data_IF_675076115658
#
_entry.id   IF_675076115658
#
_cell.length_a   1.000
_cell.length_b   1.000
_cell.length_c   1.000
_cell.angle_alpha   90.00
_cell.angle_beta   90.00
_cell.angle_gamma   90.00
#
_symmetry.space_group_name_H-M   'P 1'
#
loop_
_entity.id
_entity.type
_entity.pdbx_description
1 polymer ?
#
# COMPACT_ATOMS: atom_id res chain seq x y z
N UNK A 1 22.60 -23.79 19.25
CA UNK A 1 20.95 -22.97 18.46
C UNK A 1 20.89 -21.96 19.62
N UNK A 2 20.49 -20.62 19.52
CA UNK A 2 20.34 -20.18 20.61
C UNK A 2 18.78 -19.95 20.08
N UNK A 3 17.56 -19.75 20.95
CA UNK A 3 16.30 -19.85 20.69
C UNK A 3 15.39 -18.16 21.55
N UNK A 4 15.51 -17.37 20.07
CA UNK A 4 14.48 -16.33 20.60
C UNK A 4 12.98 -16.46 20.39
N UNK A 5 13.03 -16.37 21.94
CA UNK A 5 11.58 -16.32 22.57
C UNK A 5 10.81 -14.97 22.66
N UNK A 6 8.94 -15.10 21.90
CA UNK A 6 7.99 -13.98 22.06
C UNK A 6 6.94 -14.01 22.57
N UNK A 7 6.02 -13.53 22.80
CA UNK A 7 4.45 -14.05 22.35
C UNK A 7 4.11 -13.78 21.40
N UNK A 8 4.63 -13.11 20.23
CA UNK A 8 4.72 -12.72 18.50
C UNK A 8 5.70 -13.06 17.95
N UNK A 9 5.33 -14.10 17.10
CA UNK A 9 6.32 -13.40 16.00
C UNK A 9 5.46 -12.89 14.55
N UNK A 10 6.19 -11.56 14.05
CA UNK A 10 5.58 -10.94 12.80
C UNK A 10 6.66 -11.49 11.85
N UNK A 11 6.17 -11.96 10.49
CA UNK A 11 6.21 -12.30 9.71
C UNK A 11 6.38 -11.10 8.41
N UNK A 12 7.59 -10.45 8.13
CA UNK A 12 7.72 -9.42 6.74
C UNK A 12 7.35 -8.10 7.79
N UNK A 13 9.02 -7.57 7.45
CA UNK A 13 9.46 -6.29 7.87
C UNK A 13 9.24 -4.98 6.85
N UNK A 14 7.99 -5.30 6.30
CA UNK A 14 7.26 -3.97 5.19
C UNK A 14 6.82 -2.90 6.48
N UNK A 15 6.62 -2.29 5.89
CA UNK A 15 5.74 -0.98 6.41
C UNK A 15 4.60 -1.55 7.32
N UNK A 16 3.84 -2.75 6.64
CA UNK A 16 2.47 -3.02 7.49
C UNK A 16 2.93 -4.07 8.84
N UNK A 17 4.19 -4.75 8.75
CA UNK A 17 4.56 -5.47 9.67
C UNK A 17 5.35 -4.76 10.38
N UNK A 18 6.40 -4.26 10.52
CA UNK A 18 6.91 -3.15 11.51
C UNK A 18 5.97 -2.39 12.77
N UNK A 19 4.93 -1.54 12.06
CA UNK A 19 4.00 -1.21 12.16
C UNK A 19 3.12 -1.89 13.41
N UNK A 20 2.68 -3.27 13.05
CA UNK A 20 2.10 -4.13 13.42
C UNK A 20 3.26 -4.73 14.75
N UNK A 21 4.34 -4.38 14.48
CA UNK A 21 4.98 -5.39 15.63
C UNK A 21 5.28 -3.99 16.74
N UNK A 22 5.29 -2.52 16.28
CA UNK A 22 5.68 -1.63 16.96
C UNK A 22 4.19 -1.59 17.95
N UNK A 23 2.82 -1.76 17.48
CA UNK A 23 1.87 -1.59 18.43
C UNK A 23 1.33 -2.49 18.99
N UNK A 24 2.17 -3.66 19.09
CA UNK A 24 1.53 -4.91 19.91
C UNK A 24 3.15 -4.84 21.13
N UNK A 25 4.48 -4.34 20.52
CA UNK A 25 5.44 -3.87 21.98
C UNK A 25 4.65 -3.20 22.61
N UNK A 26 4.18 -2.08 22.03
CA UNK A 26 3.58 -0.82 22.52
C UNK A 26 2.54 -1.33 24.05
N UNK A 27 1.57 -2.31 23.32
CA UNK A 27 0.78 -3.35 24.19
C UNK A 27 1.24 -3.90 25.15
N UNK A 28 2.51 -4.08 25.21
CA UNK A 28 3.56 -4.83 26.19
C UNK A 28 3.38 -6.99 25.99
N UNK A 29 3.29 -6.66 24.57
CA UNK A 29 3.88 -8.20 23.79
C UNK A 29 5.25 -8.20 24.13
N UNK A 30 6.06 -9.27 23.93
CA UNK A 30 7.29 -9.52 23.76
C UNK A 30 7.07 -9.63 22.10
N UNK A 31 7.54 -9.19 21.06
CA UNK A 31 7.99 -9.21 19.54
C UNK A 31 8.92 -9.70 18.97
N UNK A 32 8.92 -10.98 18.22
CA UNK A 32 10.26 -10.78 17.40
C UNK A 32 9.47 -10.35 15.62
N UNK A 33 10.02 -9.67 15.35
CA UNK A 33 9.76 -9.54 13.56
C UNK A 33 10.88 -10.22 12.76
N UNK A 34 10.70 -10.89 12.12
CA UNK A 34 11.30 -11.54 10.72
C UNK A 34 11.05 -11.41 10.00
N UNK A 35 12.12 -10.77 8.68
CA UNK A 35 12.00 -11.18 7.38
C UNK A 35 13.20 -11.64 6.98
N UNK A 36 13.47 -11.89 5.60
CA UNK A 36 14.70 -12.63 4.74
C UNK A 36 15.29 -11.34 4.55
N UNK A 37 15.37 -9.85 4.48
CA UNK A 37 15.99 -9.26 4.23
C UNK A 37 16.17 -7.61 5.09
N UNK A 38 16.53 -6.81 5.54
CA UNK A 38 16.39 -5.63 6.36
C UNK A 38 15.21 -5.25 6.19
N UNK A 39 14.61 -4.58 6.81
CA UNK A 39 13.43 -3.77 7.31
C UNK A 39 13.25 -2.92 5.98
N UNK A 40 12.27 -2.59 5.25
CA UNK A 40 11.58 -1.95 3.91
C UNK A 40 12.05 -2.20 2.81
N UNK A 41 12.85 -3.69 2.98
CA UNK A 41 13.82 -3.16 1.36
C UNK A 41 13.06 -3.68 0.29
N UNK A 42 11.80 -4.54 0.21
CA UNK A 42 10.97 -5.13 -0.63
C UNK A 42 9.98 -3.83 -0.85
N UNK A 43 8.36 -4.16 -1.23
CA UNK A 43 7.84 -3.64 -1.45
C UNK A 43 7.71 -1.96 -0.62
N UNK A 44 8.16 -1.85 0.12
CA UNK A 44 8.00 -0.23 1.23
C UNK A 44 9.13 -0.20 0.76
N UNK A 45 10.22 -0.05 -0.48
CA UNK A 45 11.65 0.53 -0.70
C UNK A 45 11.32 1.63 -1.42
N UNK A 46 10.11 1.61 -2.59
CA UNK A 46 10.52 2.33 -3.47
C UNK A 46 8.70 2.49 -4.20
N UNK A 47 7.77 2.52 -3.19
CA UNK A 47 6.39 2.97 -3.27
C UNK A 47 6.45 4.54 -3.50
N UNK A 48 5.15 4.64 -4.60
CA UNK A 48 4.60 6.01 -4.68
C UNK A 48 4.79 7.12 -2.94
N UNK A 49 4.86 6.55 -2.16
CA UNK A 49 5.43 7.49 -1.49
C UNK A 49 3.61 8.31 -0.68
N UNK A 50 2.50 8.07 -0.80
CA UNK A 50 1.47 8.51 -0.17
C UNK A 50 1.05 7.62 0.85
N UNK A 51 0.39 8.46 1.33
CA UNK A 51 -1.14 7.88 2.98
C UNK A 51 -2.21 8.67 2.27
N UNK A 52 -2.87 7.61 2.04
CA UNK A 52 -4.31 7.92 0.83
C UNK A 52 -5.07 8.09 1.78
N UNK A 53 -5.25 9.18 2.89
CA UNK A 53 -6.31 9.02 3.37
C UNK A 53 -8.13 9.36 2.42
N UNK A 54 -7.81 9.66 1.12
CA UNK A 54 -8.78 9.49 0.21
C UNK A 54 -9.42 8.36 -0.07
N UNK A 55 -8.48 7.48 -0.53
CA UNK A 55 -9.06 6.43 -0.64
C UNK A 55 -10.54 5.25 -0.16
N UNK A 56 -10.90 6.35 0.61
CA UNK A 56 -12.43 5.87 1.52
C UNK A 56 -13.43 5.10 0.12
N UNK A 57 -13.26 5.05 -0.78
CA UNK A 57 -14.24 3.87 -1.74
C UNK A 57 -13.19 3.28 -2.24
N UNK A 58 -12.89 1.49 -1.84
CA UNK A 58 -12.34 0.37 -2.64
C UNK A 58 -12.72 1.04 -4.28
N UNK A 59 -11.51 0.26 -4.95
CA UNK A 59 -12.31 0.17 -6.39
C UNK A 59 -13.06 -0.99 -6.51
N UNK A 60 -14.37 -0.24 -7.53
CA UNK A 60 -15.33 -1.18 -7.79
C UNK A 60 -14.96 -2.14 -9.32
N UNK A 61 -15.06 -3.25 -8.96
CA UNK A 61 -15.48 -4.08 -10.54
C UNK A 61 -15.86 -3.30 -11.59
N UNK A 62 -15.63 -2.84 -12.72
CA UNK A 62 -16.84 -2.03 -13.75
C UNK A 62 -17.92 -2.92 -14.48
N UNK A 63 -19.29 -2.54 -13.93
CA UNK A 63 -20.10 -3.00 -14.30
C UNK A 63 -20.90 -2.69 -15.05
N UNK A 64 -20.42 -1.41 -16.35
CA UNK A 64 -21.26 -1.18 -17.50
C UNK A 64 -20.57 -2.30 -18.61
N UNK A 65 -21.72 -2.43 -19.61
CA UNK A 65 -21.75 -3.25 -21.08
C UNK A 65 -20.48 -2.49 -21.65
N UNK A 66 -20.50 -1.06 -21.70
CA UNK A 66 -19.40 0.03 -22.53
C UNK A 66 -18.18 -0.41 -21.72
N UNK A 67 -17.85 -0.16 -20.59
CA UNK A 67 -16.33 -0.94 -19.79
C UNK A 67 -15.98 -1.98 -19.98
N UNK A 68 -16.51 -2.66 -19.76
CA UNK A 68 -16.66 -4.39 -19.90
C UNK A 68 -15.93 -4.37 -21.47
N UNK A 69 -16.68 -4.43 -22.25
CA UNK A 69 -15.87 -4.22 -24.11
C UNK A 69 -14.88 -3.34 -23.93
N UNK A 70 -14.90 -2.55 -24.02
CA UNK A 70 -13.62 -1.72 -23.19
C UNK A 70 -12.23 -2.47 -22.98
N UNK A 71 -12.12 -2.85 -21.61
CA UNK A 71 -11.24 -4.00 -21.28
C UNK A 71 -11.20 -4.96 -21.91
N UNK A 72 -12.13 -6.26 -22.19
CA UNK A 72 -12.48 -6.80 -23.19
C UNK A 72 -11.19 -6.82 -24.56
N UNK A 73 -11.22 -5.83 -25.05
CA UNK A 73 -10.52 -5.23 -25.88
C UNK A 73 -9.45 -5.53 -26.10
N UNK A 74 -8.47 -5.34 -24.34
CA UNK A 74 -6.85 -5.49 -24.18
C UNK A 74 -6.21 -4.81 -24.95
N UNK A 75 -6.52 -3.39 -24.75
CA UNK A 75 -5.99 -2.32 -25.84
C UNK A 75 -5.90 -1.08 -24.56
N UNK A 76 -6.68 -1.39 -23.60
CA UNK A 76 -6.57 -0.01 -22.35
C UNK A 76 -4.99 0.17 -21.71
N UNK A 77 -5.20 1.55 -21.16
CA UNK A 77 -3.95 1.27 -20.50
C UNK A 77 -4.24 1.08 -19.14
N UNK A 78 -5.26 1.14 -18.66
CA UNK A 78 -5.68 0.49 -17.16
C UNK A 78 -5.68 -0.61 -17.04
N UNK A 79 -6.07 -1.56 -18.24
CA UNK A 79 -5.92 -2.87 -18.32
C UNK A 79 -5.48 -3.89 -19.11
N UNK A 80 -4.43 -4.41 -18.96
CA UNK A 80 -3.84 -5.28 -20.29
C UNK A 80 -3.78 -6.68 -19.57
N UNK A 81 -4.02 -7.59 -20.32
CA UNK A 81 -3.94 -9.10 -19.64
C UNK A 81 -3.80 -10.25 -21.03
N UNK A 82 -3.01 -11.04 -20.54
CA UNK A 82 -2.52 -12.11 -21.02
C UNK A 82 -3.96 -13.20 -21.18
N UNK A 83 -4.06 -13.55 -22.54
CA UNK A 83 -5.71 -14.65 -22.37
C UNK A 83 -5.38 -15.71 -22.18
N UNK A 84 -3.97 -16.15 -21.93
CA UNK A 84 -3.33 -17.37 -21.09
C UNK A 84 -3.33 -17.44 -19.69
N UNK A 85 -3.93 -16.70 -18.89
CA UNK A 85 -3.70 -16.19 -17.76
C UNK A 85 -5.36 -15.84 -17.14
N UNK A 86 -6.55 -15.76 -18.02
CA UNK A 86 -7.82 -15.82 -17.59
C UNK A 86 -8.69 -17.32 -16.99
N UNK A 87 -7.89 -18.16 -17.27
CA UNK A 87 -8.55 -18.98 -16.68
C UNK A 87 -7.77 -19.50 -15.09
N UNK A 88 -7.02 -19.10 -14.53
CA UNK A 88 -6.14 -18.74 -13.41
C UNK A 88 -6.52 -17.40 -12.79
N UNK A 89 -7.44 -16.64 -13.39
CA UNK A 89 -7.69 -15.46 -13.12
C UNK A 89 -9.19 -15.44 -12.55
N UNK A 90 -10.24 -16.78 -13.67
CA UNK A 90 -11.86 -16.82 -13.46
C UNK A 90 -12.38 -16.68 -12.12
N UNK A 91 -11.92 -17.44 -11.14
CA UNK A 91 -12.58 -17.33 -9.88
C UNK A 91 -11.81 -15.63 -9.23
N UNK A 92 -10.53 -15.50 -8.95
CA UNK A 92 -10.83 -13.75 -8.87
C UNK A 92 -11.60 -13.21 -9.17
N UNK A 93 -11.81 -12.89 -10.46
CA UNK A 93 -12.58 -12.03 -11.23
C UNK A 93 -14.08 -11.85 -10.49
N UNK A 94 -14.88 -13.52 -10.67
CA UNK A 94 -15.96 -13.28 -10.55
C UNK A 94 -16.44 -13.36 -8.93
N UNK A 95 -15.04 -13.16 -8.17
CA UNK A 95 -15.51 -12.58 -6.61
C UNK A 95 -15.28 -11.34 -6.43
N UNK A 96 -15.02 -10.88 -6.90
CA UNK A 96 -14.45 -9.06 -7.39
C UNK A 96 -15.91 -8.71 -8.07
N UNK A 97 -16.01 -8.81 -8.99
CA UNK A 97 -17.64 -8.81 -9.54
C UNK A 97 -18.86 -9.22 -8.67
N UNK A 98 -18.51 -9.85 -8.30
CA UNK A 98 -19.75 -10.52 -7.00
C UNK A 98 -19.33 -9.42 -6.02
N UNK A 99 -18.38 -8.84 -5.05
CA UNK A 99 -18.31 -8.37 -4.24
C UNK A 99 -18.35 -6.45 -4.37
N UNK A 100 -18.51 -6.24 -5.84
CA UNK A 100 -18.75 -5.14 -6.20
C UNK A 100 -20.19 -4.95 -6.79
N UNK A 101 -21.03 -5.46 -6.77
CA UNK A 101 -22.25 -5.89 -6.37
C UNK A 101 -23.13 -4.16 -5.48
N UNK A 102 -23.78 -3.37 -5.61
CA UNK A 102 -23.92 -2.34 -5.26
C UNK A 102 -24.21 -2.44 -3.89
N UNK A 103 -24.99 -3.33 -3.07
CA UNK A 103 -25.30 -3.60 -1.85
C UNK A 103 -24.18 -3.72 -1.24
N UNK A 104 -23.25 -5.27 -1.64
CA UNK A 104 -22.11 -5.60 -0.88
C UNK A 104 -20.79 -4.52 -1.07
N UNK A 105 -20.72 -3.93 -1.44
CA UNK A 105 -19.62 -3.01 -1.88
C UNK A 105 -19.86 -1.70 -1.09
N UNK A 106 -21.32 -1.36 -0.92
CA UNK A 106 -21.74 -0.33 0.36
C UNK A 106 -21.57 -1.15 2.11
N UNK A 107 -21.81 -2.44 2.11
CA UNK A 107 -21.51 -3.13 3.04
C UNK A 107 -19.65 -3.41 3.42
N UNK A 108 -18.72 -3.28 2.39
CA UNK A 108 -17.52 -3.46 2.31
C UNK A 108 -16.86 -1.91 2.83
N UNK A 109 -17.55 -1.29 2.04
CA UNK A 109 -17.14 0.53 2.10
C UNK A 109 -17.56 0.88 3.86
N UNK A 110 -17.94 0.74 3.84
CA UNK A 110 -18.51 0.93 5.24
C UNK A 110 -17.62 0.67 6.32
N UNK A 111 -17.44 -0.91 6.27
CA UNK A 111 -15.59 -1.63 7.16
C UNK A 111 -14.29 -1.03 6.56
N UNK A 112 -14.03 -0.48 5.45
CA UNK A 112 -12.88 0.05 4.92
C UNK A 112 -12.98 1.27 5.38
N UNK A 113 -13.64 1.81 5.24
CA UNK A 113 -13.43 3.35 6.03
C UNK A 113 -13.02 3.80 7.28
N UNK A 114 -13.44 2.46 7.99
CA UNK A 114 -12.91 2.45 9.81
C UNK A 114 -11.38 2.40 9.60
N UNK A 115 -10.93 2.03 8.63
CA UNK A 115 -9.30 1.76 8.73
C UNK A 115 -9.11 3.04 7.82
N UNK A 116 -9.19 3.40 7.01
CA UNK A 116 -8.70 4.73 6.12
C UNK A 116 -8.96 5.93 6.73
N UNK A 117 -9.99 5.99 7.92
CA UNK A 117 -10.10 7.26 8.52
C UNK A 117 -8.81 7.74 9.47
N UNK A 118 -7.90 6.82 9.73
CA UNK A 118 -7.52 6.88 10.91
C UNK A 118 -5.76 6.89 10.37
N UNK A 119 -5.48 6.45 9.20
CA UNK A 119 -4.14 6.36 8.29
C UNK A 119 -3.44 7.02 8.98
N UNK A 120 -3.91 8.52 8.42
CA UNK A 120 -2.82 9.66 8.36
C UNK A 120 -2.16 9.92 10.03
N UNK A 121 -3.60 10.23 10.63
CA UNK A 121 -2.42 10.23 12.44
C UNK A 121 -2.28 9.35 12.95
N UNK A 122 -2.32 7.78 12.77
CA UNK A 122 -1.65 6.81 13.22
C UNK A 122 -0.18 6.80 12.37
N UNK A 123 0.15 7.33 11.12
CA UNK A 123 1.40 7.77 10.72
C UNK A 123 1.65 8.64 11.34
N UNK A 124 0.97 9.72 12.06
CA UNK A 124 1.80 11.41 12.01
C UNK A 124 2.25 10.94 13.68
N UNK A 125 1.39 9.91 14.51
CA UNK A 125 1.72 9.24 15.63
C UNK A 125 3.24 8.41 15.79
N UNK A 126 3.46 7.24 15.21
CA UNK A 126 4.23 6.93 14.89
C UNK A 126 5.64 7.85 14.25
N UNK A 127 5.30 8.73 13.41
CA UNK A 127 6.56 8.94 12.82
C UNK A 127 6.97 10.31 13.80
N UNK A 128 5.97 10.98 14.89
CA UNK A 128 6.49 11.82 16.16
C UNK A 128 7.77 10.57 17.32
N UNK A 129 7.04 9.67 17.16
CA UNK A 129 7.46 8.81 18.18
C UNK A 129 8.86 8.18 17.55
N UNK A 130 9.15 8.34 16.72
CA UNK A 130 10.00 7.19 15.79
C UNK A 130 11.47 8.84 15.40
N UNK A 131 10.90 10.35 15.67
CA UNK A 131 11.87 10.88 15.17
C UNK A 131 11.90 11.30 14.20
N UNK A 132 10.39 10.87 13.10
CA UNK A 132 10.54 10.90 11.29
C UNK A 132 9.34 11.64 10.69
N UNK A 133 9.19 12.74 11.66
CA UNK A 133 8.26 14.01 10.79
C UNK A 133 8.35 14.31 10.20
N UNK A 134 9.89 14.90 9.76
CA UNK A 134 10.01 15.37 8.26
C UNK A 134 10.49 14.70 6.87
N UNK A 135 9.75 13.85 7.43
CA UNK A 135 9.81 12.69 6.22
C UNK A 135 8.41 13.03 5.43
N UNK A 136 6.98 12.99 6.66
CA UNK A 136 5.88 13.30 5.95
C UNK A 136 5.66 14.73 5.72
N UNK A 137 4.95 14.78 4.66
CA UNK A 137 4.34 15.97 3.95
C UNK A 137 2.81 16.34 3.99
N UNK A 138 2.09 17.32 4.94
CA UNK A 138 0.92 17.42 4.44
C UNK A 138 0.42 18.28 3.20
N UNK A 139 0.86 17.73 2.18
CA UNK A 139 0.69 18.74 1.31
C UNK A 139 -0.79 18.10 0.00
N UNK A 140 -1.19 16.74 1.01
CA UNK A 140 -2.36 15.86 -0.49
C UNK A 140 -1.44 15.89 -1.66
N UNK A 141 -2.45 15.25 -2.76
CA UNK A 141 -1.97 14.97 -3.92
C UNK A 141 -2.71 15.69 -5.23
N UNK A 142 -2.41 15.92 -6.35
CA UNK A 142 -3.07 16.83 -7.24
C UNK A 142 -3.58 15.55 -8.30
N UNK A 143 -4.61 15.47 -8.63
CA UNK A 143 -4.50 14.66 -10.06
C UNK A 143 -5.35 15.53 -10.98
N UNK A 144 -4.34 15.38 -12.40
CA UNK A 144 -4.72 16.51 -13.47
C UNK A 144 -5.68 15.53 -14.54
N UNK A 145 -6.31 16.30 -15.34
CA UNK A 145 -7.31 15.18 -15.87
C UNK A 145 -7.17 16.24 -17.49
N UNK A 146 -7.33 15.52 -18.69
CA UNK A 146 -7.10 15.75 -20.03
C UNK A 146 -8.85 15.90 -20.33
N UNK A 147 -9.72 14.58 -19.80
CA UNK A 147 -10.65 13.98 -20.56
C UNK A 147 -12.10 14.67 -19.67
N UNK A 148 -12.74 15.59 -20.00
CA UNK A 148 -14.01 16.35 -19.03
C UNK A 148 -15.04 14.84 -18.39
N UNK A 149 -15.23 13.85 -19.19
CA UNK A 149 -16.24 13.01 -18.28
C UNK A 149 -15.33 12.22 -17.32
N UNK A 150 -13.91 12.00 -17.06
CA UNK A 150 -13.44 11.65 -15.64
C UNK A 150 -13.00 12.47 -14.58
N UNK A 151 -13.25 14.08 -15.28
CA UNK A 151 -12.58 14.75 -14.40
C UNK A 151 -14.33 14.82 -13.44
N UNK A 152 -15.31 15.36 -14.06
CA UNK A 152 -16.81 15.26 -13.63
C UNK A 152 -17.19 13.40 -12.74
N UNK A 153 -16.78 12.59 -12.83
CA UNK A 153 -16.63 11.52 -12.64
C UNK A 153 -15.95 11.42 -11.35
N UNK A 154 -14.70 12.06 -10.82
CA UNK A 154 -13.82 12.74 -10.22
C UNK A 154 -14.22 13.37 -8.41
N UNK A 155 -14.56 14.17 -9.57
CA UNK A 155 -15.50 15.56 -8.94
C UNK A 155 -16.76 15.02 -8.05
N UNK A 156 -17.46 14.18 -8.98
CA UNK A 156 -18.42 13.69 -8.18
C UNK A 156 -18.43 12.81 -6.74
N UNK A 157 -17.11 11.88 -7.07
CA UNK A 157 -16.55 11.04 -6.47
C UNK A 157 -16.04 11.47 -5.19
N UNK A 158 -15.09 13.27 -5.11
CA UNK A 158 -14.61 13.62 -4.13
C UNK A 158 -15.82 13.99 -3.32
N UNK A 159 -17.15 14.86 -4.10
CA UNK A 159 -18.14 15.24 -3.19
C UNK A 159 -18.49 14.39 -2.15
N UNK A 160 -19.22 13.08 -2.60
CA UNK A 160 -19.33 11.91 -1.67
C UNK A 160 -18.68 11.33 -0.61
N UNK A 161 -17.12 11.70 -1.34
CA UNK A 161 -16.18 11.52 0.01
C UNK A 161 -15.94 12.59 1.61
N UNK A 162 -16.68 13.77 1.03
CA UNK A 162 -16.51 14.83 2.06
C UNK A 162 -18.14 13.73 3.12
N UNK A 163 -18.90 13.07 2.97
CA UNK A 163 -19.56 12.62 4.14
C UNK A 163 -18.54 11.38 4.96
N UNK A 164 -17.42 11.86 4.76
CA UNK A 164 -16.41 10.51 5.14
C UNK A 164 -15.47 11.70 5.68
N UNK A 165 -15.21 12.75 5.93
CA UNK A 165 -14.33 13.90 6.48
C UNK A 165 -13.28 14.16 5.30
N UNK A 166 -13.27 13.89 3.99
CA UNK A 166 -12.12 13.93 3.16
C UNK A 166 -12.33 15.26 2.39
N UNK A 167 -11.32 15.96 2.67
CA UNK A 167 -11.46 17.21 2.06
C UNK A 167 -10.34 17.01 0.45
N UNK A 168 -11.10 18.04 -0.63
CA UNK A 168 -10.97 18.26 -1.77
C UNK A 168 -10.73 19.71 -2.38
N UNK A 169 -10.14 19.93 -3.52
CA UNK A 169 -10.28 21.15 -4.36
C UNK A 169 -10.14 20.55 -5.35
N UNK A 170 -11.44 21.37 -6.15
CA UNK A 170 -11.14 21.21 -7.73
C UNK A 170 -10.15 22.75 -8.30
N UNK A 171 -9.35 22.03 -9.22
CA UNK A 171 -8.44 23.14 -9.46
C UNK A 171 -9.09 23.25 -11.19
N UNK A 172 -9.15 24.77 -11.30
CA UNK A 172 -8.85 25.54 -12.96
C UNK A 172 -7.60 24.87 -13.74
N UNK A 173 -7.41 25.25 -15.11
CA UNK A 173 -6.14 25.17 -15.41
C UNK A 173 -5.23 26.03 -15.09
N UNK A 174 -5.86 27.06 -15.11
CA UNK A 174 -5.31 28.48 -14.53
C UNK A 174 -4.32 28.11 -13.38
N UNK A 175 -4.90 27.63 -11.92
CA UNK A 175 -4.68 27.35 -10.80
C UNK A 175 -3.76 26.45 -10.46
N UNK A 176 -3.78 25.09 -11.63
CA UNK A 176 -3.11 23.93 -11.28
C UNK A 176 -2.00 25.03 -11.91
N UNK A 177 -1.58 25.26 -13.17
CA UNK A 177 -0.18 26.28 -13.61
C UNK A 177 0.29 26.77 -12.84
N UNK A 178 -0.67 27.50 -11.82
CA UNK A 178 0.36 28.29 -10.62
C UNK A 178 0.70 27.37 -9.48
N UNK A 179 0.15 26.12 -9.19
CA UNK A 179 0.34 25.54 -8.33
C UNK A 179 1.57 24.58 -9.06
N UNK A 180 1.37 24.08 -10.31
CA UNK A 180 2.74 22.87 -11.03
C UNK A 180 3.26 23.69 -12.05
N UNK A 181 3.69 24.36 -12.32
CA UNK A 181 4.34 25.27 -13.25
C UNK A 181 5.36 24.99 -14.08
N UNK A 182 5.80 23.24 -13.97
CA UNK A 182 6.63 22.75 -14.73
C UNK A 182 5.50 21.29 -15.37
N UNK A 183 3.94 21.25 -15.29
CA UNK A 183 3.33 20.43 -15.67
C UNK A 183 3.32 21.37 -16.99
N UNK A 184 3.32 20.07 -18.54
CA UNK A 184 2.93 20.23 -19.56
C UNK A 184 1.75 21.18 -19.16
N UNK A 185 1.12 22.19 -20.77
CA UNK A 185 -0.05 22.04 -20.95
C UNK A 185 -1.54 21.30 -21.61
N UNK A 186 -2.19 21.60 -21.54
CA UNK A 186 -3.33 20.67 -22.01
C UNK A 186 -4.22 20.03 -21.08
N UNK A 187 -4.21 19.97 -19.43
CA UNK A 187 -4.94 19.77 -18.71
C UNK A 187 -6.54 20.54 -18.71
N UNK A 188 -7.63 20.08 -18.69
CA UNK A 188 -8.81 21.02 -18.43
C UNK A 188 -9.24 20.88 -17.44
N UNK A 189 -8.67 20.36 -16.26
CA UNK A 189 -8.65 20.74 -14.54
C UNK A 189 -7.95 19.61 -13.61
N UNK A 190 -7.84 19.90 -12.45
CA UNK A 190 -7.42 18.59 -11.76
C UNK A 190 -8.16 18.99 -10.07
N UNK A 191 -8.24 17.94 -9.41
CA UNK A 191 -8.52 17.75 -8.34
C UNK A 191 -7.39 17.61 -7.58
N UNK A 192 -7.29 18.51 -6.65
CA UNK A 192 -6.43 18.35 -5.34
C UNK A 192 -7.04 17.77 -4.14
N UNK A 193 -6.46 16.48 -3.75
CA UNK A 193 -7.06 16.16 -2.26
C UNK A 193 -6.01 16.28 -1.06
N UNK A 194 -6.77 17.10 0.15
CA UNK A 194 -5.89 17.84 0.86
C UNK A 194 -5.38 17.57 2.06
N UNK A 195 -6.06 16.54 2.15
CA UNK A 195 -5.58 15.13 3.14
C UNK A 195 -4.63 14.32 3.40
N UNK A 196 -4.36 13.84 2.24
CA UNK A 196 -3.26 12.63 1.88
C UNK A 196 -1.82 13.20 2.61
N UNK A 197 -0.79 12.49 2.86
CA UNK A 197 0.15 12.67 3.32
C UNK A 197 0.95 12.13 1.75
N UNK A 198 1.99 12.51 1.70
CA UNK A 198 3.85 12.82 0.71
C UNK A 198 4.32 12.35 1.60
N UNK A 199 5.35 11.17 1.40
CA UNK A 199 6.44 10.75 2.10
C UNK A 199 7.59 10.68 1.19
N UNK A 200 8.56 11.43 1.66
CA UNK A 200 9.55 12.08 0.89
C UNK A 200 10.63 10.91 0.61
N UNK A 201 10.40 9.91 1.54
CA UNK A 201 11.33 8.25 1.38
C UNK A 201 10.23 7.33 2.22
N UNK A 202 9.93 6.74 1.47
CA UNK A 202 8.56 5.47 2.07
C UNK A 202 9.78 4.66 2.89
N UNK A 203 11.00 4.21 2.68
CA UNK A 203 12.11 3.12 3.05
C UNK A 203 12.62 3.78 4.02
N UNK A 204 12.99 5.28 4.52
CA UNK A 204 13.32 6.12 5.61
C UNK A 204 12.05 5.89 6.53
N UNK A 205 11.01 6.01 6.08
CA UNK A 205 10.03 5.79 6.92
C UNK A 205 9.80 4.63 7.74
N UNK A 206 9.98 3.41 6.72
CA UNK A 206 10.13 2.42 7.28
C UNK A 206 11.00 1.98 8.05
N UNK A 207 12.14 2.29 8.29
CA UNK A 207 13.39 2.38 8.97
C UNK A 207 13.48 2.52 10.40
N UNK A 208 12.53 4.08 10.58
CA UNK A 208 12.52 5.03 10.99
C UNK A 208 11.14 4.29 12.53
N UNK A 209 10.83 3.62 12.01
CA UNK A 209 9.45 2.57 12.76
C UNK A 209 9.99 1.35 12.83
N UNK A 210 10.84 0.67 12.40
CA UNK A 210 11.87 -0.48 13.14
C UNK A 210 12.74 -0.11 13.79
N UNK A 211 13.87 0.81 13.94
CA UNK A 211 14.49 1.76 15.14
C UNK A 211 13.69 1.88 16.18
N UNK A 212 12.19 2.14 15.98
CA UNK A 212 11.43 2.63 17.21
C UNK A 212 11.23 1.15 17.81
N UNK A 213 10.65 0.27 16.76
CA UNK A 213 10.14 -0.98 17.43
C UNK A 213 11.37 -1.77 18.32
N UNK A 214 12.73 -1.65 17.99
CA UNK A 214 14.05 -2.14 18.59
C UNK A 214 14.08 -1.22 19.74
N UNK A 215 13.91 0.21 19.83
CA UNK A 215 13.92 1.26 21.28
C UNK A 215 12.74 0.28 22.37
N UNK A 216 11.67 0.31 21.83
CA UNK A 216 10.75 -0.49 22.38
C UNK A 216 11.21 -2.00 23.35
N UNK A 217 11.96 -2.20 22.63
CA UNK A 217 12.63 -3.80 23.25
C UNK A 217 12.45 -5.08 22.71
N UNK A 218 11.45 -5.03 21.11
CA UNK A 218 10.97 -5.59 20.40
C UNK A 218 12.45 -6.27 19.30
N UNK A 219 12.65 -6.74 19.01
CA UNK A 219 14.09 -8.12 18.54
C UNK A 219 13.78 -7.90 16.66
N UNK A 220 14.82 -8.06 15.92
CA UNK A 220 14.60 -8.28 14.99
C UNK A 220 15.36 -9.53 14.22
N UNK A 221 15.01 -10.40 13.48
CA UNK A 221 16.01 -11.48 12.91
C UNK A 221 16.07 -11.81 11.66
N UNK A 222 16.60 -11.60 10.88
CA UNK A 222 16.67 -12.16 9.27
C UNK A 222 16.47 -13.72 9.28
N UNK A 223 15.17 -14.50 8.58
CA UNK A 223 15.18 -15.64 8.03
C UNK A 223 13.90 -15.88 7.37
N UNK A 224 13.80 -17.22 6.97
CA UNK A 224 12.43 -17.60 5.62
C UNK A 224 11.51 -17.65 6.43
N UNK A 225 10.28 -16.59 6.37
CA UNK A 225 9.19 -16.90 6.98
C UNK A 225 8.38 -18.68 6.48
N UNK A 226 8.91 -19.23 5.05
CA UNK A 226 8.41 -20.66 4.47
C UNK A 226 8.73 -21.74 5.60
N UNK A 227 9.76 -21.51 6.35
CA UNK A 227 10.34 -22.32 7.38
C UNK A 227 8.93 -22.46 8.86
N UNK A 228 7.93 -21.39 8.93
CA UNK A 228 6.96 -21.14 9.77
C UNK A 228 6.06 -22.65 9.99
N UNK A 229 6.03 -23.32 11.25
CA UNK A 229 5.83 -24.48 11.57
C UNK A 229 4.93 -24.21 12.90
N UNK A 230 4.00 -25.18 13.04
CA UNK A 230 3.50 -25.52 14.81
C UNK A 230 4.58 -25.94 15.34
N UNK A 231 4.31 -25.51 16.93
CA UNK A 231 4.99 -26.16 17.97
C UNK A 231 4.24 -26.13 18.72
N UNK A 232 3.87 -27.34 19.36
CA UNK A 232 2.80 -27.64 20.62
C UNK A 232 1.55 -26.63 19.99
N UNK A 233 1.41 -25.77 20.81
CA UNK A 233 0.11 -24.91 20.91
C UNK A 233 0.49 -23.62 19.91
N UNK A 234 1.80 -23.31 20.14
CA UNK A 234 2.86 -22.05 19.26
C UNK A 234 3.16 -22.47 17.95
N UNK A 235 4.01 -21.56 17.97
CA UNK A 235 4.88 -21.45 16.20
C UNK A 235 6.39 -21.15 16.43
N UNK A 236 6.84 -21.99 15.29
CA UNK A 236 7.89 -21.88 15.49
C UNK A 236 8.92 -21.43 13.98
N UNK A 237 9.79 -20.63 14.05
CA UNK A 237 10.76 -20.34 12.13
C UNK A 237 11.71 -20.16 12.41
N UNK A 238 12.92 -20.09 11.54
CA UNK A 238 13.99 -20.56 11.67
C UNK A 238 14.66 -19.36 10.90
N UNK A 239 15.97 -18.74 11.79
CA UNK A 239 16.51 -17.77 11.24
C UNK A 239 17.78 -18.12 10.45
N UNK A 240 18.09 -17.35 9.95
CA UNK A 240 19.37 -17.52 8.58
C UNK A 240 20.86 -17.72 9.92
N UNK A 241 20.85 -17.49 10.91
CA UNK A 241 22.02 -17.36 11.09
C UNK A 241 22.22 -18.90 12.20
N UNK A 242 20.92 -19.51 11.90
CA UNK A 242 20.30 -20.78 12.60
C UNK A 242 19.75 -20.90 13.77
N UNK A 243 19.80 -19.72 14.38
CA UNK A 243 18.88 -19.36 15.88
C UNK A 243 17.32 -19.88 15.13
N UNK A 244 15.78 -20.37 16.04
CA UNK A 244 14.76 -20.52 15.85
C UNK A 244 14.29 -19.59 16.95
N UNK A 245 12.89 -18.93 16.27
CA UNK A 245 11.98 -18.24 17.08
C UNK A 245 11.04 -18.93 17.64
N UNK A 246 11.03 -18.56 18.58
CA UNK A 246 9.58 -19.66 19.27
C UNK A 246 8.20 -18.70 19.53
N UNK A 247 7.26 -18.95 19.39
CA UNK A 247 6.26 -17.81 19.88
C UNK A 247 4.72 -18.25 20.17
N UNK A 248 3.91 -18.10 21.33
CA UNK A 248 2.41 -18.11 21.27
C UNK A 248 1.30 -17.85 19.64
N UNK A 249 1.74 -17.07 18.88
CA UNK A 249 1.19 -15.93 18.08
C UNK A 249 2.10 -16.41 17.25
N UNK A 250 1.83 -16.10 15.68
CA UNK A 250 2.37 -15.16 14.17
C UNK A 250 1.19 -14.97 13.51
N UNK A 251 1.88 -13.67 13.31
CA UNK A 251 1.23 -12.48 12.15
C UNK A 251 1.64 -12.71 10.68
N UNK A 252 1.39 -13.18 9.36
CA UNK A 252 2.08 -12.83 8.51
C UNK A 252 1.66 -12.03 7.69
N UNK A 253 2.56 -10.74 7.66
CA UNK A 253 2.26 -9.69 7.11
C UNK A 253 3.36 -9.38 5.76
N UNK A 254 3.60 -10.54 4.94
CA UNK A 254 4.58 -10.70 3.73
C UNK A 254 3.97 -10.52 2.48
N UNK A 255 3.01 -9.02 2.43
CA UNK A 255 2.30 -8.79 1.36
C UNK A 255 2.02 -9.50 0.15
N UNK A 256 2.51 -9.64 -0.57
CA UNK A 256 2.08 -10.59 -1.93
C UNK A 256 2.32 -11.96 -1.78
N UNK A 257 3.85 -12.13 -0.56
CA UNK A 257 3.89 -13.50 -0.49
C UNK A 257 3.25 -14.20 0.57
N UNK A 258 2.30 -13.55 1.01
CA UNK A 258 1.80 -14.07 2.12
C UNK A 258 1.37 -15.50 1.77
N UNK A 259 0.55 -15.95 0.69
CA UNK A 259 -0.03 -16.79 0.16
C UNK A 259 1.20 -18.18 0.06
N UNK A 260 1.66 -17.62 -0.20
CA UNK A 260 3.65 -18.77 -0.13
C UNK A 260 3.31 -19.66 1.53
N UNK A 261 3.04 -19.23 2.45
CA UNK A 261 3.32 -19.34 3.78
C UNK A 261 1.65 -19.76 4.20
N UNK A 262 0.79 -18.98 4.51
CA UNK A 262 -0.35 -19.59 4.93
C UNK A 262 -1.66 -20.13 4.32
N UNK A 263 -1.18 -20.83 3.05
CA UNK A 263 -1.14 -22.12 1.81
C UNK A 263 -1.31 -23.22 2.56
N UNK A 264 -0.10 -23.68 4.01
CA UNK A 264 -0.02 -24.75 4.18
C UNK A 264 -1.06 -24.94 5.64
N UNK A 265 -1.43 -24.14 5.77
CA UNK A 265 -2.63 -23.67 7.06
C UNK A 265 -3.74 -23.58 7.11
N UNK A 266 -4.24 -23.97 5.09
CA UNK A 266 -5.22 -24.12 4.71
C UNK A 266 -6.06 -22.95 4.60
N UNK A 267 -5.48 -21.46 4.40
CA UNK A 267 -5.61 -20.29 3.94
C UNK A 267 -5.18 -19.70 3.08
N UNK A 268 -5.82 -19.56 1.48
CA UNK A 268 -5.08 -18.87 0.79
C UNK A 268 -6.15 -17.15 0.12
N UNK A 269 -5.12 -16.11 0.83
CA UNK A 269 -5.79 -14.75 0.67
C UNK A 269 -5.55 -14.65 -1.18
N UNK A 270 -6.86 -14.07 -1.52
CA UNK A 270 -6.41 -14.03 -2.51
C UNK A 270 -5.71 -12.57 -3.01
N UNK A 271 -4.68 -12.96 -3.12
CA UNK A 271 -3.67 -11.78 -3.61
C UNK A 271 -3.00 -11.71 -4.61
N UNK A 272 -3.01 -11.33 -5.59
CA UNK A 272 -1.91 -11.01 -7.09
C UNK A 272 -1.26 -10.23 -6.46
N UNK A 273 0.24 -10.23 -7.48
CA UNK A 273 1.34 -9.21 -7.41
C UNK A 273 1.07 -8.21 -8.63
N UNK A 274 0.45 -7.22 -8.80
CA UNK A 274 1.00 -6.34 -9.72
C UNK A 274 2.41 -5.44 -9.82
N UNK A 275 3.26 -5.38 -10.92
CA UNK A 275 4.57 -4.42 -10.56
C UNK A 275 4.20 -3.21 -11.37
N UNK A 276 3.97 -2.20 -10.53
CA UNK A 276 4.15 -0.58 -11.09
C UNK A 276 5.64 -0.51 -11.47
N UNK A 277 5.61 0.22 -12.51
CA UNK A 277 6.83 1.52 -12.70
C UNK A 277 6.95 2.52 -12.05
N UNK A 278 7.55 3.24 -11.58
CA UNK A 278 7.46 4.47 -10.68
C UNK A 278 8.38 5.07 -11.59
N UNK A 279 8.29 6.16 -12.52
CA UNK A 279 9.17 7.32 -13.35
C UNK A 279 9.43 7.98 -12.39
N UNK A 280 10.26 8.63 -11.02
CA UNK A 280 11.05 9.92 -10.77
C UNK A 280 11.46 10.86 -11.74
N UNK A 281 10.27 11.79 -11.58
CA UNK A 281 10.59 12.78 -12.46
C UNK A 281 11.76 13.74 -11.46
N UNK A 282 13.26 13.21 -12.05
CA UNK A 282 14.44 14.01 -11.05
C UNK A 282 14.16 15.46 -11.85
N UNK A 283 14.16 16.13 -10.36
CA UNK A 283 14.63 17.69 -10.76
C UNK A 283 16.44 17.93 -10.54
N UNK A 284 17.13 18.50 -11.55
CA UNK A 284 18.57 18.99 -11.49
C UNK A 284 18.14 20.37 -10.74
N UNK A 285 18.09 20.51 -9.89
CA UNK A 285 18.24 21.66 -8.96
C UNK A 285 17.68 21.45 -7.50
N UNK A 286 18.79 21.88 -6.73
CA UNK A 286 18.81 22.48 -5.56
C UNK A 286 18.58 23.48 -5.21
N UNK A 287 17.37 23.95 -4.16
CA UNK A 287 16.76 25.42 -3.83
C UNK A 287 15.20 25.54 -4.96
N UNK A 288 14.48 24.88 -3.98
CA UNK A 288 13.06 25.60 -3.96
C UNK A 288 11.82 24.12 -3.80
N UNK A 289 10.88 24.31 -2.93
CA UNK A 289 10.12 23.85 -2.77
C UNK A 289 9.18 22.75 -3.42
N UNK A 290 9.56 22.46 -4.60
CA UNK A 290 8.90 21.37 -5.79
C UNK A 290 8.20 20.31 -4.85
N UNK A 291 7.27 19.83 -5.37
CA UNK A 291 6.14 19.02 -5.10
C UNK A 291 6.61 17.83 -6.02
N UNK A 292 6.93 16.56 -5.45
CA UNK A 292 6.81 15.17 -6.63
C UNK A 292 6.13 15.30 -7.68
N UNK A 293 5.30 15.35 -8.85
CA UNK A 293 5.02 15.05 -9.76
C UNK A 293 4.66 13.86 -10.21
N UNK A 294 4.39 12.69 -9.50
CA UNK A 294 4.37 10.79 -9.54
C UNK A 294 3.49 10.89 -10.96
N UNK A 295 4.13 10.83 -11.90
CA UNK A 295 3.60 10.29 -13.35
C UNK A 295 3.46 8.44 -12.97
N UNK A 296 2.25 8.17 -13.35
CA UNK A 296 1.71 6.36 -12.88
C UNK A 296 1.89 6.42 -14.15
N UNK A 297 2.46 5.76 -14.87
CA UNK A 297 2.39 5.04 -16.34
C UNK A 297 2.68 4.16 -15.48
N UNK A 298 1.21 3.06 -16.25
CA UNK A 298 1.57 1.72 -16.32
C UNK A 298 2.18 1.21 -17.31
N UNK A 299 3.46 0.88 -17.19
CA UNK A 299 4.50 0.08 -18.20
C UNK A 299 4.21 -1.27 -18.28
N UNK A 300 3.84 -2.23 -19.09
CA UNK A 300 3.86 -3.57 -19.11
C UNK A 300 4.72 -3.97 -19.74
N UNK A 301 5.31 -4.49 -18.80
CA UNK A 301 7.06 -5.51 -19.35
C UNK A 301 6.66 -6.86 -19.45
N UNK A 302 6.47 -6.38 -20.78
CA UNK A 302 6.52 -8.40 -21.51
C UNK A 302 8.10 -9.13 -21.10
N UNK A 303 7.91 -10.41 -21.22
CA UNK A 303 8.32 -11.18 -20.59
C UNK A 303 10.01 -11.16 -20.94
N UNK A 304 10.68 -11.02 -20.13
CA UNK A 304 12.10 -11.62 -19.53
C UNK A 304 12.17 -13.26 -20.68
N UNK A 305 12.50 -12.78 -21.25
CA UNK A 305 13.29 -14.63 -21.63
C UNK A 305 14.55 -14.91 -20.81
N UNK A 306 14.74 -15.89 -19.72
CA UNK A 306 15.71 -16.34 -19.26
C UNK A 306 15.94 -15.77 -18.36
#
# INVERSE_FOLDING_TARGET
MSILQGDVVVLGAGMVGVSVAVHLQKRGKQVVLVDRRGPGEETSYGNGGLIQREAVFPHPFPRSVAELRRIARNRSVDAYYHLSALPGLARPLFAYWRNSEPRRYAEITAQWITLIATCAGEHETLAEEAGSTALLRPVGFIRAYNDAATLEADLAKAERARNFGVNSVALTPAKLAEMEPHLSNGFIGALHWTDPYAVNDPHALTLSYAALFERLGGQFAIGDATTLRRNGAGWRVTADDGSVVEAEDAIVALGIWSGGVTRHFGYMPPLFGKRWQLIPCHRQRRDSYGWAVWCVSLVHIGRSSR
#
